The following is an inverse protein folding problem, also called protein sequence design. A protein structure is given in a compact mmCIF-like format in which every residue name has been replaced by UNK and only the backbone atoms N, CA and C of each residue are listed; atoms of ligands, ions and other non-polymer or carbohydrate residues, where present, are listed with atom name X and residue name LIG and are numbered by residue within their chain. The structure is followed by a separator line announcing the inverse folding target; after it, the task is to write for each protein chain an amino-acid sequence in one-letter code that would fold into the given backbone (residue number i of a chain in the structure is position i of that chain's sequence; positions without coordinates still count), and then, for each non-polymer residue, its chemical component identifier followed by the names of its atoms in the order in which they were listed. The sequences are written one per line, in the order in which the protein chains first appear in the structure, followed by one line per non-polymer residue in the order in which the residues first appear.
data_IF_924035694521
#
_entry.id   IF_924035694521
#
_cell.length_a   1.000
_cell.length_b   1.000
_cell.length_c   1.000
_cell.angle_alpha   90.00
_cell.angle_beta   90.00
_cell.angle_gamma   90.00
#
_symmetry.space_group_name_H-M   'P 1'
#
loop_
_entity.id
_entity.type
_entity.pdbx_description
1 polymer ?
#
# COMPACT_ATOMS: atom_id res chain seq x y z
N UNK A 1 -2.14 -11.51 26.01
CA UNK A 1 -1.14 -10.23 24.48
C UNK A 1 -1.99 -10.04 23.86
N UNK A 2 -2.16 -9.15 23.41
CA UNK A 2 -3.19 -8.05 22.50
C UNK A 2 -2.11 -7.79 22.03
N UNK A 3 -0.91 -7.97 20.80
CA UNK A 3 -0.14 -8.02 20.10
C UNK A 3 -0.65 -6.84 19.16
N UNK A 4 -1.27 -5.88 19.58
CA UNK A 4 -1.44 -4.55 18.55
C UNK A 4 -0.21 -4.39 17.53
N UNK A 5 -0.26 -5.04 16.64
CA UNK A 5 0.25 -4.76 15.62
C UNK A 5 0.51 -3.79 15.21
N UNK A 6 1.05 -3.09 15.68
CA UNK A 6 1.87 -1.37 15.73
C UNK A 6 2.21 -1.67 14.01
N UNK A 7 1.64 -1.01 13.12
CA UNK A 7 1.96 -1.06 11.27
C UNK A 7 1.72 -2.27 10.53
N UNK A 8 0.49 -2.63 10.58
CA UNK A 8 0.31 -3.71 9.33
C UNK A 8 0.54 -3.45 8.04
N UNK A 9 2.26 -4.15 7.56
CA UNK A 9 2.85 -4.38 6.50
C UNK A 9 2.11 -4.03 5.03
N UNK A 10 1.15 -3.13 4.87
CA UNK A 10 0.44 -3.53 4.05
C UNK A 10 0.15 -2.10 2.90
N UNK A 11 -0.38 -1.99 1.80
CA UNK A 11 -0.85 -0.97 0.76
C UNK A 11 -1.16 0.61 1.58
N UNK A 12 -1.99 0.10 2.78
CA UNK A 12 -1.92 1.55 3.43
C UNK A 12 -1.35 2.49 3.89
N UNK A 13 -0.29 1.28 4.52
CA UNK A 13 0.67 1.85 5.51
C UNK A 13 1.78 2.07 4.33
N UNK A 14 2.22 1.59 3.24
CA UNK A 14 2.93 2.19 2.43
C UNK A 14 3.21 3.00 1.48
N UNK A 15 4.34 4.06 1.78
CA UNK A 15 4.54 4.98 0.77
C UNK A 15 4.45 5.18 -0.48
N UNK A 16 4.27 3.88 -1.09
CA UNK A 16 3.49 4.18 -2.71
C UNK A 16 2.88 3.88 -2.74
N UNK A 17 1.78 3.89 -1.44
CA UNK A 17 -0.09 3.77 -1.93
C UNK A 17 -0.06 5.28 -1.83
N UNK A 18 -0.69 5.53 -3.49
CA UNK A 18 -1.22 7.06 -3.48
C UNK A 18 -2.54 7.37 -4.02
N UNK A 19 -2.84 8.37 -4.04
CA UNK A 19 -4.50 8.64 -4.60
C UNK A 19 -3.97 9.24 -5.87
N UNK A 20 -4.76 8.78 -7.14
CA UNK A 20 -4.39 9.61 -8.65
C UNK A 20 -5.34 10.54 -9.06
N UNK A 21 -5.11 11.03 -10.36
CA UNK A 21 -5.99 12.22 -9.79
C UNK A 21 -7.86 11.99 -10.06
N UNK A 22 -8.21 10.72 -10.16
CA UNK A 22 -9.63 11.11 -9.43
C UNK A 22 -9.98 10.47 -8.39
N UNK A 23 -8.78 11.08 -7.43
CA UNK A 23 -9.34 10.32 -5.70
C UNK A 23 -8.67 8.88 -4.95
N UNK A 24 -8.97 8.41 -6.44
CA UNK A 24 -8.78 6.59 -6.48
C UNK A 24 -7.37 6.10 -5.36
N UNK A 25 -6.99 4.95 -4.72
CA UNK A 25 -6.17 4.66 -4.58
C UNK A 25 -5.71 3.56 -5.14
N UNK A 26 -3.88 3.75 -5.61
CA UNK A 26 -3.60 2.88 -6.33
C UNK A 26 -1.53 2.89 -5.75
N UNK A 27 -1.31 1.47 -6.35
CA UNK A 27 -0.22 1.58 -6.12
C UNK A 27 0.85 2.19 -6.81
N UNK A 28 1.95 2.66 -6.50
CA UNK A 28 2.72 3.74 -7.41
C UNK A 28 4.00 3.11 -7.26
N UNK A 29 4.52 1.79 -6.93
CA UNK A 29 5.66 1.18 -6.33
C UNK A 29 6.38 0.65 -7.75
N UNK A 30 7.31 1.59 -8.52
CA UNK A 30 7.80 0.89 -9.23
C UNK A 30 8.32 -0.72 -10.19
N UNK A 31 8.81 -1.33 -8.71
CA UNK A 31 9.01 -2.17 -8.12
C UNK A 31 7.72 -3.45 -8.27
N UNK A 32 6.95 -2.85 -8.38
CA UNK A 32 5.32 -3.70 -7.99
C UNK A 32 4.94 -4.15 -9.84
N UNK A 33 4.49 -5.48 -9.67
CA UNK A 33 3.84 -6.09 -10.89
C UNK A 33 2.47 -4.92 -11.11
N UNK A 34 2.10 -4.76 -9.60
CA UNK A 34 0.98 -3.91 -9.73
C UNK A 34 0.90 -2.57 -9.75
N UNK A 35 2.14 -1.93 -10.19
CA UNK A 35 2.27 -0.30 -10.69
C UNK A 35 1.01 0.19 -11.51
N UNK A 36 0.49 1.22 -10.96
CA UNK A 36 -0.75 2.03 -11.47
C UNK A 36 -2.05 1.13 -11.37
N UNK A 37 -2.28 0.04 -10.63
CA UNK A 37 -3.33 -0.83 -10.54
C UNK A 37 -3.86 0.04 -8.97
N UNK A 38 -5.16 -0.42 -8.71
CA UNK A 38 -6.01 0.30 -7.78
C UNK A 38 -6.08 -1.12 -6.91
N UNK A 39 -5.89 -0.50 -5.77
CA UNK A 39 -5.56 -1.39 -4.31
C UNK A 39 -5.77 -1.17 -3.37
N UNK A 40 -6.41 -1.56 -1.86
CA UNK A 40 -7.44 -1.35 -0.97
C UNK A 40 -6.44 -1.04 -0.28
N UNK A 41 -6.89 -0.91 0.97
CA UNK A 41 -5.78 -0.30 2.16
C UNK A 41 -5.11 -1.90 3.07
N UNK A 42 -6.11 -2.75 3.07
CA UNK A 42 -4.97 -4.18 3.34
C UNK A 42 -4.65 -4.36 2.53
N UNK A 43 -4.61 -4.32 1.46
CA UNK A 43 -4.08 -5.45 0.35
C UNK A 43 -2.43 -5.29 0.42
N UNK A 44 -1.68 -6.73 0.56
CA UNK A 44 -0.49 -6.76 0.56
C UNK A 44 0.63 -6.20 -0.28
N UNK A 45 1.41 -5.74 0.11
CA UNK A 45 2.78 -5.22 -0.76
C UNK A 45 3.82 -5.75 -0.56
N UNK A 46 4.40 -6.74 -1.65
CA UNK A 46 5.85 -7.20 -1.54
C UNK A 46 6.84 -6.59 -1.48
N UNK A 47 6.76 -5.54 -2.00
CA UNK A 47 7.40 -4.45 -2.17
C UNK A 47 7.17 -2.96 -1.14
N UNK A 48 6.71 -3.61 0.07
CA UNK A 48 6.59 -2.57 0.88
C UNK A 48 7.62 -1.73 1.54
N UNK A 49 7.26 -0.31 1.60
CA UNK A 49 8.45 0.34 2.15
C UNK A 49 7.08 1.42 3.31
N UNK A 50 7.42 1.50 4.72
CA UNK A 50 7.09 2.74 5.40
C UNK A 50 6.75 3.82 5.06
N UNK A 51 5.56 4.35 5.29
CA UNK A 51 5.57 5.44 4.97
C UNK A 51 5.54 6.84 5.99
#
# INVERSE_FOLDING_TARGET
MTEYNDYAECCGTCRYHKKDASDDWICTCPYSEYMSVWTEYDDSCDSWEGR
#
